data_IF_637399377812
#
_entry.id   IF_637399377812
#
_cell.length_a   1.000
_cell.length_b   1.000
_cell.length_c   1.000
_cell.angle_alpha   90.00
_cell.angle_beta   90.00
_cell.angle_gamma   90.00
#
_symmetry.space_group_name_H-M   'P 1'
#
loop_
_entity.id
_entity.type
_entity.pdbx_description
1 polymer ?
#
# COMPACT_ATOMS: atom_id res chain seq x y z
N UNK A 1 -7.75 -5.44 -6.11
CA UNK A 1 -8.05 -4.99 -7.73
C UNK A 1 -6.82 -4.60 -8.20
N UNK A 2 -7.04 -4.95 -9.54
CA UNK A 2 -6.34 -4.40 -10.77
C UNK A 2 -7.00 -3.33 -11.78
N UNK A 3 -6.23 -1.74 -11.59
CA UNK A 3 -6.91 -0.84 -12.58
C UNK A 3 -5.73 -0.12 -13.85
N UNK A 4 -5.84 -0.85 -14.77
CA UNK A 4 -4.81 0.30 -15.80
C UNK A 4 -5.69 1.95 -15.43
N UNK A 5 -4.34 2.55 -16.07
CA UNK A 5 -4.40 3.99 -16.31
C UNK A 5 -3.89 4.35 -17.34
N UNK A 6 -3.96 5.14 -18.26
CA UNK A 6 -3.77 5.90 -19.52
C UNK A 6 -3.26 7.34 -19.93
N UNK A 7 -2.48 8.06 -19.40
CA UNK A 7 -2.12 9.66 -19.20
C UNK A 7 -2.83 10.14 -20.79
N UNK A 8 -3.50 10.53 -20.53
CA UNK A 8 -4.47 11.07 -21.84
C UNK A 8 -3.26 12.22 -22.75
N UNK A 9 -2.05 12.87 -22.50
CA UNK A 9 -1.73 13.79 -23.15
C UNK A 9 -0.41 12.88 -24.07
N UNK A 10 0.30 12.00 -23.51
CA UNK A 10 1.46 10.79 -24.26
C UNK A 10 0.75 9.59 -24.51
N UNK A 11 -0.60 8.98 -24.30
CA UNK A 11 -0.81 7.69 -23.88
C UNK A 11 0.36 6.40 -23.44
N UNK A 12 0.75 7.15 -22.23
CA UNK A 12 1.76 6.36 -21.36
C UNK A 12 0.78 5.48 -20.58
N UNK A 13 1.05 4.54 -19.94
CA UNK A 13 -0.10 3.68 -19.07
C UNK A 13 0.45 3.46 -17.87
N UNK A 14 -0.32 2.91 -17.24
CA UNK A 14 -0.03 1.65 -15.77
C UNK A 14 -0.92 0.89 -14.86
N UNK A 15 -0.51 -0.08 -14.40
CA UNK A 15 -1.11 -0.33 -13.55
C UNK A 15 -1.24 -0.27 -12.48
N UNK A 16 -2.11 -0.58 -11.72
CA UNK A 16 -2.04 0.35 -9.95
C UNK A 16 -2.96 -0.99 -9.45
N UNK A 17 -1.69 -1.71 -8.85
CA UNK A 17 -2.92 -2.25 -7.83
C UNK A 17 -3.53 -2.40 -5.97
N UNK A 18 -4.35 -2.39 -5.93
CA UNK A 18 -5.06 -1.70 -4.76
C UNK A 18 -5.53 -3.09 -3.44
N UNK A 19 -4.29 -2.88 -2.53
CA UNK A 19 -4.73 -3.91 -1.54
C UNK A 19 -4.78 -3.49 -0.25
N UNK A 20 -6.00 -4.63 0.34
CA UNK A 20 -6.18 -4.59 2.06
C UNK A 20 -6.21 -5.65 2.40
N UNK A 21 -4.95 -6.04 2.63
CA UNK A 21 -4.42 -7.62 3.30
C UNK A 21 -4.83 -7.46 4.92
N UNK A 22 -5.35 -8.66 5.21
CA UNK A 22 -5.93 -9.33 6.35
C UNK A 22 -5.43 -8.69 8.17
N UNK A 23 -6.27 -7.97 8.65
CA UNK A 23 -5.80 -7.24 9.75
C UNK A 23 -5.09 -8.40 10.36
N UNK A 24 -4.07 -7.85 11.29
CA UNK A 24 -3.40 -8.99 12.74
C UNK A 24 -4.36 -9.26 13.60
N UNK A 25 -5.72 -8.76 13.74
CA UNK A 25 -6.56 -9.54 14.66
C UNK A 25 -7.52 -10.24 14.14
N UNK A 26 -7.28 -11.47 14.88
CA UNK A 26 -8.37 -13.09 14.73
C UNK A 26 -9.30 -12.51 14.57
N UNK A 27 -10.31 -11.89 15.05
CA UNK A 27 -11.64 -11.70 15.06
C UNK A 27 -12.44 -13.08 16.04
N UNK A 28 -13.66 -13.15 15.74
CA UNK A 28 -14.65 -14.08 16.01
C UNK A 28 -13.95 -15.90 15.91
N UNK A 29 -13.76 -15.72 14.92
CA UNK A 29 -13.20 -16.97 14.12
C UNK A 29 -12.13 -18.08 14.97
N UNK A 30 -11.15 -16.81 15.52
CA UNK A 30 -9.64 -17.81 16.18
C UNK A 30 -8.47 -18.04 14.46
N UNK A 31 -8.69 -17.88 13.73
CA UNK A 31 -8.42 -18.69 12.39
C UNK A 31 -6.79 -17.67 12.04
N UNK A 32 -6.22 -18.72 11.61
CA UNK A 32 -4.30 -17.94 11.39
C UNK A 32 -4.43 -16.39 10.34
N UNK A 33 -4.46 -15.46 11.25
CA UNK A 33 -4.71 -14.40 10.07
C UNK A 33 -2.81 -13.86 9.29
N UNK A 34 -2.25 -15.03 9.79
CA UNK A 34 -0.69 -14.72 9.10
C UNK A 34 -0.87 -15.78 7.50
N UNK A 35 -1.52 -16.56 7.77
CA UNK A 35 -2.24 -17.56 6.59
C UNK A 35 -2.63 -16.73 5.70
N UNK A 36 -3.83 -16.52 6.17
CA UNK A 36 -4.89 -15.36 5.23
C UNK A 36 -3.74 -14.42 4.61
N UNK A 37 -3.02 -13.55 5.64
CA UNK A 37 -2.29 -12.62 4.27
C UNK A 37 -1.56 -13.10 3.73
N UNK A 38 -0.41 -14.43 3.60
CA UNK A 38 -0.15 -15.24 3.09
C UNK A 38 -0.84 -15.31 1.60
N UNK A 39 -2.10 -16.20 1.97
CA UNK A 39 -3.08 -15.94 0.62
C UNK A 39 -3.39 -14.93 0.05
N UNK A 40 -3.88 -13.42 0.55
CA UNK A 40 -3.77 -12.59 0.20
C UNK A 40 -2.40 -11.99 -0.93
N UNK A 41 -1.28 -12.20 -0.45
CA UNK A 41 -0.30 -12.38 -1.84
C UNK A 41 -0.03 -13.42 -2.38
N UNK A 42 -0.84 -14.54 -2.35
CA UNK A 42 -0.60 -15.34 -3.34
C UNK A 42 -1.59 -15.03 -4.51
N UNK A 43 -2.91 -14.63 -3.91
CA UNK A 43 -3.91 -13.94 -5.11
C UNK A 43 -3.17 -12.65 -5.56
N UNK A 44 -2.81 -11.66 -5.05
CA UNK A 44 -2.15 -10.48 -5.80
C UNK A 44 -1.29 -10.85 -7.14
N UNK A 45 -0.25 -11.86 -6.25
CA UNK A 45 1.10 -12.10 -7.20
C UNK A 45 0.24 -13.15 -8.82
N UNK A 46 -0.52 -13.58 -8.52
CA UNK A 46 -1.87 -14.46 -8.95
C UNK A 46 -1.98 -13.98 -10.03
N UNK A 47 -2.60 -12.49 -9.68
CA UNK A 47 -3.67 -11.89 -10.57
C UNK A 47 -2.65 -10.67 -11.53
N UNK A 48 -1.78 -10.92 -11.70
CA UNK A 48 -0.84 -9.64 -11.84
C UNK A 48 -0.30 -9.79 -13.21
N UNK A 49 0.00 -11.39 -13.72
CA UNK A 49 0.14 -11.68 -15.34
C UNK A 49 -0.98 -11.26 -16.49
N UNK A 50 -2.36 -11.49 -16.07
CA UNK A 50 -3.63 -11.43 -16.04
C UNK A 50 -3.91 -9.91 -16.56
N UNK A 51 -3.34 -9.10 -15.69
CA UNK A 51 -3.89 -7.46 -15.58
C UNK A 51 -2.88 -7.23 -16.92
N UNK A 52 -1.42 -7.51 -16.79
CA UNK A 52 -0.59 -7.05 -17.19
C UNK A 52 -1.06 -7.41 -19.53
N UNK A 53 -1.82 -8.84 -19.57
CA UNK A 53 -2.01 -8.71 -20.65
C UNK A 53 -3.08 -8.23 -20.87
N UNK A 54 -4.13 -7.59 -19.91
CA UNK A 54 -5.65 -7.18 -20.19
C UNK A 54 -5.29 -5.56 -20.81
N UNK A 55 -4.26 -4.99 -19.84
CA UNK A 55 -3.93 -3.49 -20.33
C UNK A 55 -2.64 -3.53 -21.14
N UNK A 56 -2.00 -4.66 -21.25
CA UNK A 56 -0.89 -4.15 -22.45
C UNK A 56 0.14 -3.49 -21.91
N UNK A 57 0.63 -3.81 -20.48
CA UNK A 57 1.23 -2.55 -20.25
C UNK A 57 2.00 -3.10 -19.35
N UNK A 58 3.38 -2.93 -19.00
CA UNK A 58 4.04 -4.26 -17.71
C UNK A 58 4.32 -2.74 -16.33
N UNK A 59 4.43 -1.67 -16.43
CA UNK A 59 4.44 -0.88 -15.60
C UNK A 59 3.28 -0.60 -14.17
N UNK A 60 3.75 -1.38 -12.77
CA UNK A 60 2.95 -1.78 -12.10
C UNK A 60 3.18 -1.13 -10.90
N UNK A 61 2.57 -0.46 -10.37
CA UNK A 61 1.86 -0.02 -8.61
C UNK A 61 1.60 -0.54 -7.81
N UNK A 62 2.06 -1.17 -6.74
CA UNK A 62 1.20 -2.02 -5.97
C UNK A 62 0.84 -0.98 -4.70
N UNK A 63 -0.94 -0.45 -4.30
CA UNK A 63 -0.84 0.07 -3.45
C UNK A 63 -1.76 -0.44 -2.05
N UNK A 64 -1.40 -0.14 -0.91
CA UNK A 64 -2.27 -0.32 0.06
C UNK A 64 -2.05 -0.77 1.28
N UNK A 65 -2.93 -0.97 2.15
CA UNK A 65 -2.36 -1.63 3.78
C UNK A 65 -2.00 -3.32 3.67
N UNK A 66 -1.21 -3.85 3.95
CA UNK A 66 -0.48 -4.98 3.66
C UNK A 66 -0.45 -5.50 5.10
N UNK A 67 -0.75 -4.55 6.41
CA UNK A 67 -1.00 -5.11 7.42
C UNK A 67 -0.03 -6.26 8.35
N UNK A 68 1.14 -5.62 7.21
CA UNK A 68 2.97 -6.47 7.54
C UNK A 68 3.83 -5.41 7.43
N UNK A 69 4.75 -5.87 8.56
CA UNK A 69 5.66 -5.07 8.75
C UNK A 69 6.85 -6.02 7.68
N UNK A 70 7.97 -5.27 7.53
CA UNK A 70 9.06 -5.48 6.20
C UNK A 70 10.00 -6.56 6.42
N UNK A 71 9.76 -7.38 7.17
CA UNK A 71 10.58 -9.07 7.57
C UNK A 71 9.12 -9.98 7.82
N UNK A 72 8.13 -9.05 7.56
CA UNK A 72 6.73 -10.54 7.75
C UNK A 72 7.14 -10.97 5.78
N UNK A 73 6.56 -12.31 6.10
CA UNK A 73 6.71 -13.80 5.01
C UNK A 73 5.91 -12.73 3.64
N UNK A 74 4.45 -12.62 3.71
CA UNK A 74 3.84 -12.23 2.56
C UNK A 74 5.01 -10.75 1.95
N UNK A 75 5.47 -9.53 2.59
CA UNK A 75 6.18 -8.59 2.04
C UNK A 75 7.74 -9.16 1.39
N UNK A 76 8.27 -9.79 2.05
CA UNK A 76 9.26 -10.91 1.96
C UNK A 76 9.36 -11.50 0.22
N UNK A 77 7.92 -12.06 0.30
CA UNK A 77 7.65 -12.97 -0.95
C UNK A 77 7.37 -12.05 -1.85
N UNK A 78 6.73 -11.03 -1.91
CA UNK A 78 6.41 -9.73 -2.95
C UNK A 78 7.87 -9.00 -3.82
N UNK A 79 8.91 -9.19 -2.49
CA UNK A 79 10.26 -8.75 -2.45
C UNK A 79 10.79 -9.65 -3.72
N UNK A 80 10.84 -11.04 -3.00
CA UNK A 80 11.29 -12.07 -4.07
C UNK A 80 10.65 -11.85 -5.37
N UNK A 81 9.55 -12.03 -5.45
CA UNK A 81 8.90 -11.66 -6.81
C UNK A 81 9.21 -10.30 -7.62
N UNK A 82 10.40 -9.82 -7.34
CA UNK A 82 10.87 -8.63 -8.14
C UNK A 82 10.30 -7.28 -7.79
N UNK A 83 9.39 -7.01 -7.28
CA UNK A 83 8.48 -5.76 -6.68
C UNK A 83 9.68 -5.00 -5.71
N UNK A 84 10.13 -3.56 -5.40
CA UNK A 84 11.01 -3.15 -4.89
C UNK A 84 10.01 -1.74 -3.99
N UNK A 85 9.69 -1.97 -2.51
CA UNK A 85 9.39 -1.26 -1.68
C UNK A 85 9.96 -0.15 -1.74
N UNK A 86 9.04 1.23 -2.81
CA UNK A 86 9.33 2.25 -2.59
C UNK A 86 9.71 3.49 -1.67
N UNK A 87 8.92 3.24 -0.34
CA UNK A 87 8.77 4.37 0.63
C UNK A 87 10.34 4.20 1.28
N UNK A 88 10.89 3.05 1.48
CA UNK A 88 12.17 3.09 1.98
C UNK A 88 13.21 4.47 1.47
N UNK A 89 12.98 3.89 0.47
CA UNK A 89 14.28 5.27 -0.55
C UNK A 89 14.19 6.63 0.08
N UNK A 90 13.01 7.16 0.78
CA UNK A 90 12.75 8.30 0.76
C UNK A 90 13.32 8.97 2.64
N UNK A 91 12.98 8.31 3.47
CA UNK A 91 13.60 8.36 5.14
C UNK A 91 12.87 7.06 5.45
N UNK A 92 14.41 6.96 6.49
CA UNK A 92 14.33 5.57 7.25
C UNK A 92 13.13 5.57 8.63
N UNK A 93 12.63 7.38 8.78
CA UNK A 93 11.52 7.24 9.76
C UNK A 93 10.35 6.86 9.35
N UNK A 94 9.69 6.99 8.00
CA UNK A 94 8.45 7.38 7.87
C UNK A 94 7.76 6.63 8.50
N UNK A 95 6.43 6.60 9.07
CA UNK A 95 5.51 5.55 9.44
C UNK A 95 3.97 6.12 8.79
N UNK A 96 2.95 5.00 8.55
CA UNK A 96 1.73 5.38 8.46
C UNK A 96 0.61 5.03 8.95
N UNK A 97 1.38 4.25 10.10
CA UNK A 97 0.10 3.74 10.94
C UNK A 97 0.81 4.36 12.61
N UNK A 98 0.00 4.39 13.41
CA UNK A 98 0.54 5.04 15.05
C UNK A 98 -0.51 3.75 15.93
N UNK A 99 -0.07 3.17 16.77
CA UNK A 99 -1.11 1.76 17.55
C UNK A 99 -0.05 2.02 19.06
N UNK A 100 -0.89 2.41 20.11
CA UNK A 100 -0.31 2.38 21.44
C UNK A 100 0.70 3.18 21.44
N UNK A 101 1.14 4.50 20.65
CA UNK A 101 2.34 5.11 20.70
C UNK A 101 3.45 4.29 20.42
N UNK A 102 3.14 3.63 19.19
CA UNK A 102 4.21 2.78 18.67
C UNK A 102 3.80 3.24 16.90
N UNK A 103 4.81 3.78 16.32
CA UNK A 103 4.87 4.17 14.93
C UNK A 103 5.00 2.89 14.22
N UNK A 104 4.47 2.51 13.01
CA UNK A 104 4.74 1.38 12.04
C UNK A 104 4.21 1.67 10.69
N UNK A 105 4.93 0.99 9.84
CA UNK A 105 4.80 1.20 8.32
C UNK A 105 3.87 -0.27 7.93
N UNK A 106 2.89 -0.07 7.25
CA UNK A 106 1.70 -1.04 7.24
C UNK A 106 1.08 -0.70 5.55
N UNK A 107 1.25 0.70 5.03
CA UNK A 107 0.76 1.39 4.01
C UNK A 107 1.99 1.15 3.17
N UNK A 108 1.92 0.91 2.11
CA UNK A 108 3.28 0.49 1.10
C UNK A 108 2.99 0.93 -0.19
N UNK A 109 3.47 1.20 -1.08
CA UNK A 109 4.20 1.40 -2.26
C UNK A 109 5.20 0.34 -2.98
N UNK A 110 4.61 -0.70 -3.69
CA UNK A 110 6.06 -1.35 -4.30
C UNK A 110 5.56 -1.43 -5.77
N UNK A 111 6.97 -1.21 -6.28
CA UNK A 111 6.80 -1.20 -7.74
C UNK A 111 7.89 -2.53 -8.35
N UNK A 112 7.66 -2.31 -9.63
CA UNK A 112 8.21 -3.57 -10.40
C UNK A 112 9.42 -2.92 -11.10
N UNK A 113 10.58 -3.32 -11.62
CA UNK A 113 11.57 -2.68 -12.19
C UNK A 113 11.43 -1.33 -13.33
N UNK A 114 10.38 -1.83 -14.06
CA UNK A 114 10.23 -0.80 -15.26
C UNK A 114 9.13 0.62 -14.19
N UNK A 115 8.58 0.41 -13.37
CA UNK A 115 7.53 1.35 -13.09
C UNK A 115 8.42 1.75 -11.73
N UNK A 116 9.60 1.38 -11.15
CA UNK A 116 10.82 1.73 -10.22
C UNK A 116 11.35 3.20 -10.69
N UNK A 117 11.51 3.11 -11.85
CA UNK A 117 12.46 4.25 -12.64
C UNK A 117 11.80 5.33 -13.18
N UNK A 118 10.07 5.22 -12.56
CA UNK A 118 9.38 6.67 -12.70
C UNK A 118 8.65 7.52 -11.45
N UNK A 119 8.76 6.52 -10.49
CA UNK A 119 8.86 7.03 -9.38
C UNK A 119 9.94 8.02 -8.96
N UNK A 120 9.11 9.60 -8.89
CA UNK A 120 10.17 10.50 -8.65
C UNK A 120 10.22 10.47 -7.31
N UNK A 121 8.78 10.49 -6.33
CA UNK A 121 9.14 10.45 -4.68
C UNK A 121 7.80 9.73 -4.15
N UNK A 122 8.14 9.13 -2.60
CA UNK A 122 6.63 8.52 -1.89
C UNK A 122 6.77 8.24 -0.84
N UNK A 123 5.85 9.19 -0.37
CA UNK A 123 5.63 9.62 1.19
C UNK A 123 4.73 9.22 1.73
N UNK A 124 4.51 9.11 3.23
CA UNK A 124 3.36 9.07 3.83
C UNK A 124 2.38 11.18 3.76
N UNK A 125 1.30 11.17 4.00
CA UNK A 125 0.63 12.43 4.35
C UNK A 125 0.41 12.16 5.98
N UNK A 126 0.91 12.86 7.10
CA UNK A 126 0.37 12.79 8.23
C UNK A 126 -0.98 13.51 8.77
N UNK A 127 -1.84 13.13 8.17
CA UNK A 127 -2.83 13.66 8.52
C UNK A 127 -3.97 12.92 9.24
N UNK A 128 -3.57 11.91 9.57
CA UNK A 128 -4.53 10.88 10.06
C UNK A 128 -3.80 10.26 12.03
N UNK A 129 -2.61 9.46 11.33
CA UNK A 129 -1.76 9.07 12.41
C UNK A 129 -1.63 9.51 13.85
N UNK A 130 -0.99 10.88 13.18
CA UNK A 130 -0.63 11.65 14.44
C UNK A 130 -1.40 12.28 15.60
N UNK A 131 -2.72 12.13 14.68
CA UNK A 131 -3.88 13.14 15.36
C UNK A 131 -4.42 12.01 16.61
N UNK A 132 -4.83 12.61 17.60
CA UNK A 132 -5.08 12.25 18.72
C UNK A 132 -6.73 10.90 18.37
N UNK A 133 -6.89 10.35 19.31
CA UNK A 133 -7.95 9.00 18.69
C UNK A 133 -8.94 9.55 20.12
N UNK A 134 -10.19 10.34 19.91
CA UNK A 134 -11.12 10.59 20.93
C UNK A 134 -11.73 8.90 20.40
N UNK A 135 -12.28 8.98 21.80
CA UNK A 135 -13.12 7.73 21.88
C UNK A 135 -14.31 7.81 21.26
N UNK A 136 -14.47 7.12 20.32
CA UNK A 136 -15.85 6.96 19.66
C UNK A 136 -15.75 8.04 18.65
N UNK A 137 -14.58 8.58 17.87
CA UNK A 137 -14.64 9.58 16.90
C UNK A 137 -14.34 9.16 15.28
N UNK A 138 -14.54 7.78 14.90
CA UNK A 138 -15.47 8.45 14.05
C UNK A 138 -16.70 8.96 13.38
N UNK A 139 -17.27 9.46 14.55
CA UNK A 139 -17.86 10.80 14.56
C UNK A 139 -17.62 12.08 15.05
N UNK A 140 -16.41 12.25 13.64
CA UNK A 140 -16.04 13.83 13.61
C UNK A 140 -17.25 14.67 13.87
N UNK A 141 -17.13 15.53 14.94
CA UNK A 141 -17.69 16.44 15.17
C UNK A 141 -16.91 17.64 14.33
N UNK A 142 -15.62 17.78 14.00
CA UNK A 142 -15.01 18.59 13.45
C UNK A 142 -14.84 18.54 12.16
N UNK A 143 -15.74 19.20 11.28
CA UNK A 143 -15.27 18.83 9.60
C UNK A 143 -14.02 19.43 9.59
N UNK A 144 -13.02 18.56 9.82
CA UNK A 144 -11.40 18.84 9.58
C UNK A 144 -11.10 17.90 9.10
N UNK A 145 -9.99 17.68 7.93
CA UNK A 145 -9.47 16.73 7.30
C UNK A 145 -8.63 15.46 7.99
N UNK A 146 -8.60 16.08 9.32
CA UNK A 146 -7.37 15.24 10.17
C UNK A 146 -8.19 13.57 10.65
N UNK A 147 -7.52 12.95 11.40
CA UNK A 147 -7.65 11.53 11.65
C UNK A 147 -9.35 10.88 10.85
N UNK A 148 -9.26 10.75 9.33
CA UNK A 148 -10.57 10.21 8.90
C UNK A 148 -10.27 8.54 8.24
N UNK A 149 -9.06 8.14 9.18
CA UNK A 149 -8.65 6.78 9.60
C UNK A 149 -7.32 6.70 10.69
N UNK A 150 -6.61 5.62 10.92
CA UNK A 150 -5.93 5.21 11.98
C UNK A 150 -4.50 5.51 11.20
N UNK A 151 -4.93 4.97 9.88
CA UNK A 151 -3.51 5.37 8.71
C UNK A 151 -3.51 6.62 7.69
N UNK A 152 -2.21 6.53 7.56
CA UNK A 152 -2.12 7.99 6.63
C UNK A 152 -1.90 7.22 5.05
N UNK A 153 -2.34 8.35 4.57
CA UNK A 153 -2.23 8.31 2.84
C UNK A 153 -0.92 8.27 2.40
N UNK A 154 -0.93 7.06 1.44
CA UNK A 154 0.38 7.21 0.95
C UNK A 154 0.46 8.01 -0.64
N UNK A 155 1.46 8.88 -0.76
CA UNK A 155 1.09 9.96 -1.87
C UNK A 155 2.45 9.14 -2.90
N UNK A 156 2.58 9.72 -3.87
CA UNK A 156 2.95 8.72 -4.90
C UNK A 156 3.05 10.09 -5.87
N UNK A 157 4.45 10.81 -6.30
CA UNK A 157 4.83 11.26 -7.58
C UNK A 157 5.84 10.58 -8.55
N UNK A 158 4.53 10.55 -10.03
CA UNK A 158 5.49 9.56 -11.28
C UNK A 158 5.74 10.20 -12.39
N UNK A 159 6.47 10.06 -13.08
CA UNK A 159 6.91 10.80 -14.40
C UNK A 159 6.85 9.50 -15.55
N UNK A 160 5.33 9.44 -15.80
CA UNK A 160 5.23 8.42 -16.77
C UNK A 160 6.35 8.79 -18.11
N UNK A 161 6.91 7.41 -19.03
CA UNK A 161 7.80 7.30 -20.00
C UNK A 161 7.87 6.29 -20.58
#
# INVERSE_FOLDING_TARGET
YAVGFEEIATGEKLIIGLNHFKSKRAGRGNYDTHLRRMQNKDSLLAMLPQAIARFEDADILLLGDYNCYTQEGPIQAIVRAGYSDMLPLGHAADYSYSFKGEAGYLDRCFANPSMSTQIIRVRPWHVNADWYYQHGAYKMKDKTMHRYADHDPIIVDIKLK
#
